data_IF_229334876573
#
_entry.id   IF_229334876573
#
_cell.length_a   1.000
_cell.length_b   1.000
_cell.length_c   1.000
_cell.angle_alpha   90.00
_cell.angle_beta   90.00
_cell.angle_gamma   90.00
#
_symmetry.space_group_name_H-M   'P 1'
#
loop_
_entity.id
_entity.type
_entity.pdbx_description
1 polymer ?
#
# COMPACT_ATOMS: atom_id res chain seq x y z
N UNK A 1 10.94 -0.61 -24.91
CA UNK A 1 11.51 -1.37 -24.13
C UNK A 1 12.31 -0.08 -22.83
N UNK A 2 12.92 0.79 -23.53
CA UNK A 2 12.95 2.33 -22.56
C UNK A 2 11.92 2.82 -21.35
N UNK A 3 10.81 2.74 -21.97
CA UNK A 3 9.51 3.39 -21.19
C UNK A 3 9.64 2.49 -19.93
N UNK A 4 9.42 1.05 -20.05
CA UNK A 4 9.21 0.11 -19.35
C UNK A 4 10.78 0.13 -18.16
N UNK A 5 11.51 0.46 -18.52
CA UNK A 5 12.77 0.61 -18.03
C UNK A 5 12.93 1.64 -16.66
N UNK A 6 12.39 2.58 -17.65
CA UNK A 6 12.11 3.98 -16.68
C UNK A 6 11.14 3.69 -15.99
N UNK A 7 9.82 3.10 -15.49
CA UNK A 7 8.88 3.10 -15.14
C UNK A 7 9.56 1.69 -13.73
N UNK A 8 10.15 1.14 -14.13
CA UNK A 8 10.88 0.41 -12.89
C UNK A 8 11.97 1.03 -12.12
N UNK A 9 12.72 1.89 -12.76
CA UNK A 9 14.23 2.44 -12.25
C UNK A 9 13.73 3.30 -10.94
N UNK A 10 12.42 4.08 -11.92
CA UNK A 10 12.50 5.83 -11.23
C UNK A 10 11.60 5.10 -9.73
N UNK A 11 10.94 4.52 -9.78
CA UNK A 11 10.45 4.07 -8.09
C UNK A 11 11.23 3.65 -7.40
N UNK A 12 12.04 2.33 -8.05
CA UNK A 12 13.41 1.68 -7.47
C UNK A 12 14.09 2.58 -6.92
N UNK A 13 14.53 3.39 -7.68
CA UNK A 13 15.51 4.65 -7.12
C UNK A 13 14.80 5.61 -5.97
N UNK A 14 13.35 6.01 -6.18
CA UNK A 14 12.87 6.78 -5.08
C UNK A 14 12.76 5.98 -4.24
N UNK A 15 12.42 4.71 -3.78
CA UNK A 15 12.37 3.86 -2.55
C UNK A 15 13.56 3.34 -1.92
N UNK A 16 14.70 3.32 -2.47
CA UNK A 16 16.15 3.42 -2.56
C UNK A 16 17.00 4.34 -1.76
N UNK A 17 16.77 5.68 -2.34
CA UNK A 17 17.03 7.15 -1.83
C UNK A 17 16.23 7.41 -0.50
N UNK A 18 14.78 7.32 -0.44
CA UNK A 18 14.21 7.52 0.64
C UNK A 18 14.37 6.44 1.74
N UNK A 19 14.47 5.06 1.57
CA UNK A 19 15.46 4.48 2.61
C UNK A 19 16.67 4.89 2.90
N UNK A 20 17.85 5.31 2.55
CA UNK A 20 18.99 5.39 2.46
C UNK A 20 19.00 6.64 3.19
N UNK A 21 18.05 7.64 3.18
CA UNK A 21 17.49 9.02 4.28
C UNK A 21 18.10 8.69 5.68
N UNK A 22 17.25 7.10 6.05
CA UNK A 22 17.45 7.12 7.23
C UNK A 22 19.05 7.16 7.95
N UNK A 23 19.82 6.53 7.20
CA UNK A 23 21.31 6.66 7.74
C UNK A 23 21.75 8.14 7.93
N UNK A 24 21.54 9.33 7.45
CA UNK A 24 21.61 10.04 7.55
C UNK A 24 20.76 11.11 8.96
N UNK A 25 19.67 10.56 9.52
CA UNK A 25 19.16 10.52 10.24
C UNK A 25 19.84 10.29 11.96
N UNK A 26 20.05 10.79 12.61
CA UNK A 26 21.09 10.63 13.76
C UNK A 26 20.47 10.96 14.68
N UNK A 27 18.73 11.37 14.79
CA UNK A 27 17.36 11.37 15.75
C UNK A 27 16.35 10.77 15.27
N UNK A 28 15.17 10.46 15.96
CA UNK A 28 14.08 9.69 15.54
C UNK A 28 13.48 11.10 14.87
N UNK A 29 12.70 11.13 14.31
CA UNK A 29 11.61 12.37 12.90
C UNK A 29 11.23 13.01 14.57
N UNK A 30 11.03 14.14 15.04
CA UNK A 30 9.73 14.54 15.52
C UNK A 30 8.25 14.31 15.54
N UNK A 31 6.95 13.86 16.11
CA UNK A 31 5.90 13.11 16.24
C UNK A 31 5.52 14.18 14.70
N UNK A 32 5.35 15.69 14.78
CA UNK A 32 4.61 16.40 13.58
C UNK A 32 5.00 16.24 12.43
N UNK A 33 6.69 15.52 12.16
CA UNK A 33 7.20 15.58 10.79
C UNK A 33 6.99 14.26 10.56
N UNK A 34 6.81 13.37 11.20
CA UNK A 34 6.25 11.34 10.94
C UNK A 34 4.96 11.88 10.68
N UNK A 35 3.87 12.09 11.20
CA UNK A 35 2.70 11.97 10.86
C UNK A 35 2.43 13.12 9.55
N UNK A 36 3.21 14.62 9.45
CA UNK A 36 2.91 14.98 8.11
C UNK A 36 3.48 14.01 6.48
N UNK A 37 4.22 12.96 6.86
CA UNK A 37 5.16 12.31 5.94
C UNK A 37 3.90 11.34 5.83
N UNK A 38 3.57 10.83 6.64
CA UNK A 38 2.69 9.80 6.99
C UNK A 38 0.85 9.83 6.20
N UNK A 39 0.80 11.24 6.35
CA UNK A 39 -0.55 12.20 5.79
C UNK A 39 -0.66 12.08 4.26
N UNK A 40 0.84 12.72 3.81
CA UNK A 40 1.50 12.97 2.39
C UNK A 40 1.68 11.54 1.98
N UNK A 41 2.08 10.17 2.67
CA UNK A 41 2.10 9.19 1.70
C UNK A 41 0.55 8.33 1.33
N UNK A 42 -0.24 8.64 2.33
CA UNK A 42 -1.40 8.20 2.46
C UNK A 42 -2.67 8.80 1.16
N UNK A 43 -2.34 10.16 1.11
CA UNK A 43 -2.81 11.39 0.07
C UNK A 43 -1.88 11.10 -1.74
N UNK A 44 -0.81 10.66 -1.54
CA UNK A 44 -0.18 9.86 -2.99
C UNK A 44 -1.11 8.63 -3.21
N UNK A 45 -0.97 8.11 -2.25
CA UNK A 45 -1.99 6.42 -1.84
C UNK A 45 -3.74 6.40 -3.17
N UNK A 46 -4.29 7.79 -2.14
CA UNK A 46 -5.29 7.62 -2.65
C UNK A 46 -5.25 8.28 -3.87
N UNK A 47 -4.46 9.10 -4.39
CA UNK A 47 -4.94 9.59 -5.66
C UNK A 47 -4.37 8.89 -6.84
N UNK A 48 -3.18 7.98 -6.92
CA UNK A 48 -2.86 6.87 -7.55
C UNK A 48 -3.77 6.10 -7.62
N UNK A 49 -4.57 5.38 -6.43
CA UNK A 49 -5.41 4.66 -6.31
C UNK A 49 -6.72 4.80 -7.33
N UNK A 50 -7.26 6.35 -6.91
CA UNK A 50 -8.40 6.82 -8.30
C UNK A 50 -7.69 7.20 -9.73
N UNK A 51 -6.82 8.13 -10.31
CA UNK A 51 -6.31 7.60 -11.02
C UNK A 51 -5.48 6.99 -11.98
N UNK A 52 -5.22 6.03 -11.32
CA UNK A 52 -4.26 4.52 -12.36
C UNK A 52 -5.26 3.35 -11.62
N UNK A 53 -6.35 2.77 -11.21
CA UNK A 53 -6.84 2.31 -10.72
C UNK A 53 -8.26 2.43 -11.08
N UNK A 54 -9.10 3.15 -10.45
CA UNK A 54 -10.37 3.66 -10.81
C UNK A 54 -10.92 3.53 -12.08
N UNK A 55 -10.26 4.92 -12.64
CA UNK A 55 -10.42 5.59 -13.61
C UNK A 55 -10.44 4.54 -14.88
N UNK A 56 -9.30 4.35 -15.23
CA UNK A 56 -9.38 2.90 -16.04
C UNK A 56 -10.17 1.97 -15.86
N UNK A 57 -10.60 0.93 -14.93
CA UNK A 57 -11.29 0.32 -14.56
C UNK A 57 -12.45 0.51 -15.20
N UNK A 58 -13.28 1.71 -14.92
CA UNK A 58 -14.49 2.61 -15.38
C UNK A 58 -14.50 2.36 -17.10
N UNK A 59 -13.16 3.09 -17.34
CA UNK A 59 -13.26 3.31 -18.95
C UNK A 59 -12.93 2.03 -20.24
N UNK A 60 -12.39 1.26 -19.18
CA UNK A 60 -12.36 0.02 -19.83
C UNK A 60 -13.46 -0.94 -19.75
N UNK A 61 -14.70 -0.56 -18.89
CA UNK A 61 -15.72 -0.99 -18.97
C UNK A 61 -17.01 -0.29 -19.32
N UNK A 62 -16.44 0.67 -20.22
CA UNK A 62 -17.69 1.49 -21.08
C UNK A 62 -18.58 0.76 -21.91
N UNK A 63 -18.67 -0.99 -22.52
CA UNK A 63 -19.17 -1.87 -23.03
C UNK A 63 -20.64 -1.92 -22.21
N UNK A 64 -20.52 -1.37 -21.06
CA UNK A 64 -21.30 -2.09 -20.01
C UNK A 64 -22.24 -1.08 -19.85
N UNK A 65 -21.96 0.35 -20.67
CA UNK A 65 -22.67 1.25 -20.58
C UNK A 65 -23.50 2.17 -19.36
N UNK A 66 -24.32 1.52 -18.67
CA UNK A 66 -25.12 2.43 -17.43
C UNK A 66 -24.48 2.13 -16.22
N UNK A 67 -24.04 0.34 -16.39
CA UNK A 67 -23.05 -0.10 -15.38
C UNK A 67 -21.61 -0.29 -15.30
N UNK A 68 -20.87 0.42 -16.24
CA UNK A 68 -19.39 0.65 -16.34
C UNK A 68 -19.03 0.81 -14.92
N UNK A 69 -19.40 1.94 -13.92
CA UNK A 69 -19.46 2.03 -12.78
C UNK A 69 -19.13 0.58 -11.73
N UNK A 70 -20.05 -0.29 -12.00
CA UNK A 70 -20.05 -1.45 -11.27
C UNK A 70 -18.80 -2.91 -11.26
N UNK A 71 -17.87 -2.59 -11.78
CA UNK A 71 -16.78 -3.52 -11.63
C UNK A 71 -15.75 -2.75 -10.51
N UNK A 72 -15.65 -1.67 -10.89
CA UNK A 72 -14.96 -0.63 -10.25
C UNK A 72 -15.16 -0.53 -8.88
N UNK A 73 -16.41 -0.54 -8.68
CA UNK A 73 -17.30 -0.65 -7.60
C UNK A 73 -16.93 -2.06 -6.35
N UNK A 74 -17.53 -2.99 -6.99
CA UNK A 74 -17.54 -4.13 -6.75
C UNK A 74 -15.97 -4.63 -6.53
N UNK A 75 -14.74 -4.19 -7.60
CA UNK A 75 -13.39 -4.71 -6.58
C UNK A 75 -12.63 -3.98 -5.77
N UNK A 76 -13.46 -2.41 -5.68
CA UNK A 76 -12.98 -1.78 -4.59
C UNK A 76 -13.62 -1.95 -3.23
N UNK A 77 -14.64 -2.50 -2.78
CA UNK A 77 -15.08 -3.06 -1.92
C UNK A 77 -14.99 -4.28 -1.56
N UNK A 78 -14.48 -5.48 -2.84
CA UNK A 78 -13.85 -6.27 -2.33
C UNK A 78 -12.43 -6.29 -2.08
N UNK A 79 -11.65 -5.42 -2.55
CA UNK A 79 -10.24 -5.32 -2.35
C UNK A 79 -10.60 -4.54 -0.55
N UNK A 80 -11.17 -3.80 -0.14
CA UNK A 80 -11.16 -3.35 1.13
C UNK A 80 -11.48 -4.39 2.39
N UNK A 81 -13.05 -5.59 1.51
CA UNK A 81 -13.25 -6.44 2.76
C UNK A 81 -11.84 -7.81 2.75
N UNK A 82 -11.05 -7.66 1.96
CA UNK A 82 -9.70 -8.47 1.66
C UNK A 82 -8.54 -7.81 2.63
N UNK A 83 -8.55 -6.64 2.37
CA UNK A 83 -7.36 -6.21 3.40
C UNK A 83 -7.82 -6.28 4.86
N UNK A 84 -9.38 -5.63 5.55
CA UNK A 84 -10.16 -6.12 6.37
C UNK A 84 -9.67 -7.39 7.12
N UNK A 85 -9.84 -8.65 6.08
CA UNK A 85 -9.67 -9.80 6.29
C UNK A 85 -8.16 -9.85 6.25
N UNK A 86 -7.18 -10.06 6.12
CA UNK A 86 -6.28 -9.79 6.39
C UNK A 86 -5.47 -9.32 7.28
N UNK A 87 -6.38 -7.82 7.89
CA UNK A 87 -5.80 -7.44 9.12
C UNK A 87 -6.43 -8.59 10.37
N UNK A 88 -7.39 -8.77 10.29
CA UNK A 88 -8.50 -9.85 11.47
C UNK A 88 -7.22 -10.50 11.39
N UNK A 89 -6.66 -11.56 10.42
CA UNK A 89 -6.18 -13.11 10.25
C UNK A 89 -4.57 -12.81 10.68
N UNK A 90 -3.89 -11.71 10.41
CA UNK A 90 -2.51 -11.81 10.26
C UNK A 90 -2.16 -10.63 11.66
N UNK A 91 -1.32 -11.43 12.44
CA UNK A 91 -1.04 -10.92 13.89
C UNK A 91 0.26 -9.48 13.49
N UNK A 92 -0.40 -7.86 14.09
CA UNK A 92 0.55 -7.02 13.60
C UNK A 92 0.59 -6.12 14.45
N UNK A 93 1.47 -5.41 14.66
CA UNK A 93 1.75 -4.00 15.30
C UNK A 93 1.27 -2.86 14.50
N UNK A 94 0.78 -1.69 15.22
CA UNK A 94 0.81 -0.51 15.33
C UNK A 94 2.06 0.39 15.82
N UNK A 95 1.82 1.40 14.79
CA UNK A 95 3.25 2.43 15.30
C UNK A 95 3.02 3.03 16.71
N UNK A 96 3.55 2.98 17.72
CA UNK A 96 3.14 3.07 19.23
C UNK A 96 2.16 2.48 20.05
N UNK A 97 1.75 1.02 19.79
CA UNK A 97 0.85 0.24 20.57
C UNK A 97 2.39 -0.96 20.88
N UNK A 98 2.43 -1.56 22.05
CA UNK A 98 3.32 -2.54 22.88
C UNK A 98 2.39 -3.89 22.46
N UNK A 99 0.93 -3.87 22.34
CA UNK A 99 0.19 -4.78 21.83
C UNK A 99 -0.24 -5.52 20.64
N UNK A 100 0.25 -6.36 20.15
CA UNK A 100 0.00 -6.96 18.77
C UNK A 100 -2.07 -7.35 18.29
N UNK A 101 -2.25 -7.13 17.62
CA UNK A 101 -3.67 -6.74 17.30
C UNK A 101 -3.90 -8.17 16.17
N UNK A 102 -4.68 -8.84 16.76
CA UNK A 102 -5.16 -10.01 15.13
C UNK A 102 -4.52 -11.41 16.53
N UNK A 103 -4.91 -12.60 16.53
CA UNK A 103 -4.15 -13.65 16.61
C UNK A 103 -3.08 -13.52 17.54
N UNK A 104 -3.00 -14.32 18.68
CA UNK A 104 -1.60 -14.07 19.19
C UNK A 104 -0.72 -15.21 18.77
N UNK A 105 0.46 -14.53 18.60
CA UNK A 105 1.57 -14.68 17.97
C UNK A 105 2.59 -14.76 18.98
N UNK A 106 3.98 -15.92 18.53
CA UNK A 106 5.09 -15.82 18.90
C UNK A 106 5.73 -14.93 18.07
N UNK A 107 5.65 -14.62 16.92
CA UNK A 107 6.49 -14.18 16.14
C UNK A 107 7.20 -12.69 16.94
N UNK A 108 8.07 -12.28 16.62
CA UNK A 108 9.23 -10.86 17.30
C UNK A 108 8.07 -9.62 16.09
N UNK A 109 8.31 -8.56 16.99
CA UNK A 109 7.87 -7.37 16.36
C UNK A 109 8.34 -6.86 14.71
N UNK A 110 9.69 -7.33 14.60
CA UNK A 110 9.97 -7.24 13.39
C UNK A 110 9.97 -8.25 12.07
N UNK A 111 9.67 -9.33 12.86
CA UNK A 111 8.96 -10.44 11.96
C UNK A 111 7.33 -9.95 11.45
N UNK A 112 7.02 -9.38 12.75
CA UNK A 112 5.26 -9.54 11.82
C UNK A 112 5.53 -8.29 11.16
N UNK A 113 6.06 -7.02 11.40
CA UNK A 113 6.23 -5.81 10.07
C UNK A 113 6.68 -6.08 9.15
N UNK A 114 7.62 -6.89 8.91
CA UNK A 114 8.12 -7.69 7.20
C UNK A 114 6.83 -8.32 6.95
N UNK A 115 6.25 -8.98 7.24
CA UNK A 115 5.36 -10.35 7.43
C UNK A 115 4.44 -9.40 6.29
N UNK A 116 3.49 -8.25 7.23
CA UNK A 116 2.52 -7.74 7.02
C UNK A 116 3.11 -6.54 5.86
N UNK A 117 3.92 -6.15 5.57
CA UNK A 117 4.52 -5.20 4.28
C UNK A 117 5.30 -6.11 3.03
N UNK A 118 5.53 -7.74 3.44
CA UNK A 118 5.63 -8.09 2.26
C UNK A 118 4.24 -8.75 1.88
N UNK A 119 3.49 -9.40 2.74
CA UNK A 119 2.08 -9.59 1.99
C UNK A 119 1.33 -8.34 1.26
N UNK A 120 1.30 -7.20 1.76
CA UNK A 120 1.04 -6.09 1.22
C UNK A 120 1.55 -5.74 -0.46
N UNK A 121 3.10 -5.84 -0.19
CA UNK A 121 3.37 -5.78 -1.26
C UNK A 121 3.36 -6.86 -2.42
N UNK A 122 3.34 -8.26 -1.71
CA UNK A 122 2.60 -9.19 -2.51
C UNK A 122 1.52 -8.86 -3.69
N UNK A 123 0.59 -8.52 -2.53
CA UNK A 123 -0.68 -7.88 -3.10
C UNK A 123 -1.10 -6.88 -4.18
N UNK A 124 -0.12 -5.74 -4.07
CA UNK A 124 -0.07 -4.82 -5.08
C UNK A 124 0.79 -5.48 -5.87
N UNK A 125 1.51 -6.17 -6.38
CA UNK A 125 2.40 -6.59 -7.42
C UNK A 125 1.73 -7.21 -8.21
N UNK A 126 0.58 -8.05 -7.65
CA UNK A 126 -0.51 -9.33 -8.51
C UNK A 126 -1.67 -8.30 -9.05
N UNK A 127 -1.78 -7.28 -8.34
CA UNK A 127 -3.05 -6.39 -8.84
C UNK A 127 -2.77 -5.90 -10.20
N UNK A 128 -0.84 -5.48 -10.04
CA UNK A 128 -0.79 -3.83 -11.28
C UNK A 128 -0.47 -4.82 -12.90
N UNK A 129 -0.33 -5.96 -12.68
CA UNK A 129 -0.19 -7.19 -13.68
C UNK A 129 -1.16 -7.94 -14.26
N UNK A 130 -2.51 -7.23 -13.83
CA UNK A 130 -3.73 -7.96 -14.32
C UNK A 130 -4.52 -6.66 -15.21
#
# INVERSE_FOLDING_TARGET
MTETFWGILIPFLGTSLGAACVFFMRRALGDLVQRSLAGFAAGVMVAASVWSLLIPAIEQSEGLGRFAFFPAFAGFWFGVLFLLALDHLIPHLHVGSEEAEGPKSRLGRTTMMVLAVTLHNICLLYTSDA
#
